data_IF_024571908519
#
_entry.id   IF_024571908519
#
_cell.length_a   1.000
_cell.length_b   1.000
_cell.length_c   1.000
_cell.angle_alpha   90.00
_cell.angle_beta   90.00
_cell.angle_gamma   90.00
#
_symmetry.space_group_name_H-M   'P 1'
#
loop_
_entity.id
_entity.type
_entity.pdbx_description
1 polymer ?
#
# COMPACT_ATOMS: atom_id res chain seq x y z
N UNK A 1 29.63 0.19 10.61
CA UNK A 1 29.22 -0.06 9.21
C UNK A 1 30.13 0.77 8.55
N UNK A 2 30.38 1.88 8.43
CA UNK A 2 31.38 2.44 7.53
C UNK A 2 32.76 2.81 8.34
N UNK A 3 33.44 2.96 6.73
CA UNK A 3 34.96 3.00 7.13
C UNK A 3 35.76 3.98 7.48
N UNK A 4 36.05 4.95 8.83
CA UNK A 4 36.37 6.30 9.12
C UNK A 4 37.93 6.42 8.28
N UNK A 5 38.43 5.42 7.79
CA UNK A 5 39.74 5.53 6.55
C UNK A 5 39.25 5.90 5.48
N UNK A 6 38.17 5.61 4.70
CA UNK A 6 37.64 5.89 3.38
C UNK A 6 36.75 7.21 3.51
N UNK A 7 36.00 7.53 5.13
CA UNK A 7 35.28 8.57 5.09
C UNK A 7 36.50 10.15 5.09
N UNK A 8 37.52 9.67 5.61
CA UNK A 8 39.70 10.64 5.90
C UNK A 8 39.57 10.69 4.61
N UNK A 9 39.50 9.79 3.73
CA UNK A 9 40.01 9.47 2.19
C UNK A 9 39.38 10.90 1.34
N UNK A 10 38.20 10.60 1.90
CA UNK A 10 37.24 11.15 0.79
C UNK A 10 37.28 12.82 1.53
N UNK A 11 37.20 13.45 2.59
CA UNK A 11 37.27 14.74 3.11
C UNK A 11 38.63 14.83 2.32
N UNK A 12 39.90 14.44 2.49
CA UNK A 12 41.00 14.79 1.63
C UNK A 12 40.98 15.07 0.45
N UNK A 13 40.07 14.78 -0.09
CA UNK A 13 39.52 15.05 -1.32
C UNK A 13 38.95 16.47 -1.74
N UNK A 14 38.55 16.95 -0.53
CA UNK A 14 37.73 17.74 -0.48
C UNK A 14 38.41 19.27 -1.53
N UNK A 15 37.49 20.17 -2.16
CA UNK A 15 37.80 21.24 -2.29
C UNK A 15 38.70 22.39 -0.86
N UNK A 16 40.10 22.87 -1.22
CA UNK A 16 40.57 23.54 0.00
C UNK A 16 41.90 24.38 -0.27
N UNK A 17 41.82 25.63 0.01
CA UNK A 17 42.84 26.07 -0.75
C UNK A 17 44.03 25.98 0.28
N UNK A 18 44.07 24.83 1.64
CA UNK A 18 45.55 24.94 1.76
C UNK A 18 45.86 23.20 1.30
N UNK A 19 45.11 22.97 0.39
CA UNK A 19 45.50 21.95 -0.76
C UNK A 19 44.84 21.75 -1.90
N UNK A 20 45.20 23.09 -2.80
CA UNK A 20 44.38 23.24 -3.90
C UNK A 20 44.02 22.31 -5.18
N UNK A 21 43.20 22.10 -5.56
CA UNK A 21 43.13 21.07 -6.53
C UNK A 21 41.84 21.60 -7.96
N UNK A 22 42.52 21.83 -8.95
CA UNK A 22 41.38 21.61 -10.41
C UNK A 22 40.17 21.13 -10.91
N UNK A 23 39.37 21.07 -10.93
CA UNK A 23 38.13 20.34 -11.23
C UNK A 23 37.25 20.70 -12.34
N UNK A 24 36.85 19.88 -13.07
CA UNK A 24 35.68 20.71 -13.53
C UNK A 24 36.33 21.53 -15.29
N UNK A 25 37.87 21.44 -15.77
CA UNK A 25 38.23 21.73 -16.65
C UNK A 25 37.59 21.65 -17.77
N UNK A 26 37.85 22.27 -18.80
CA UNK A 26 37.45 22.19 -19.95
C UNK A 26 37.89 21.51 -20.92
N UNK A 27 37.75 20.39 -21.61
CA UNK A 27 38.55 19.22 -22.41
C UNK A 27 38.17 19.18 -23.63
N UNK A 28 38.67 19.25 -25.11
CA UNK A 28 38.69 18.77 -26.20
C UNK A 28 38.23 17.43 -26.79
N UNK A 29 37.58 17.13 -27.75
CA UNK A 29 37.74 15.92 -28.12
C UNK A 29 38.91 15.14 -28.00
N UNK A 30 39.93 15.21 -28.17
CA UNK A 30 41.06 14.58 -27.82
C UNK A 30 41.64 13.63 -26.68
N UNK A 31 40.86 14.25 -25.78
CA UNK A 31 40.81 13.37 -24.60
C UNK A 31 39.79 13.68 -23.54
N UNK A 32 38.91 14.01 -24.24
CA UNK A 32 37.40 14.16 -23.21
C UNK A 32 36.73 12.37 -23.14
N UNK A 33 36.74 11.83 -24.41
CA UNK A 33 36.74 10.06 -24.47
C UNK A 33 36.81 9.22 -23.25
N UNK A 34 38.89 8.97 -23.19
CA UNK A 34 39.78 8.79 -22.56
C UNK A 34 39.20 8.93 -20.99
N UNK A 35 38.92 10.31 -20.69
CA UNK A 35 38.79 10.82 -19.66
C UNK A 35 37.43 10.22 -19.01
N UNK A 36 36.79 10.04 -19.90
CA UNK A 36 34.91 9.93 -19.57
C UNK A 36 34.93 8.31 -18.92
N UNK A 37 36.26 7.09 -19.93
CA UNK A 37 36.34 5.71 -19.49
C UNK A 37 37.18 5.44 -18.25
N UNK A 38 38.08 6.91 -18.10
CA UNK A 38 38.38 6.77 -16.91
C UNK A 38 38.04 5.99 -15.44
N UNK A 39 36.45 6.47 -15.37
CA UNK A 39 36.08 6.16 -14.29
C UNK A 39 35.39 4.53 -14.31
N UNK A 40 35.62 3.81 -15.22
CA UNK A 40 34.98 2.86 -15.21
C UNK A 40 35.53 1.28 -13.96
N UNK A 41 36.94 1.64 -13.66
CA UNK A 41 36.99 0.76 -12.77
C UNK A 41 35.89 0.92 -11.33
N UNK A 42 35.53 2.48 -11.09
CA UNK A 42 34.55 2.58 -10.10
C UNK A 42 33.10 2.15 -10.21
N UNK A 43 32.92 1.92 -11.66
CA UNK A 43 31.32 1.17 -11.77
C UNK A 43 31.50 -0.31 -11.50
N UNK A 44 32.55 -0.80 -12.01
CA UNK A 44 32.77 -2.18 -12.12
C UNK A 44 33.18 -3.06 -10.73
N UNK A 45 33.67 -2.20 -9.75
CA UNK A 45 33.97 -2.80 -8.89
C UNK A 45 32.81 -2.44 -7.88
N UNK A 46 31.50 -1.34 -7.52
CA UNK A 46 30.53 -0.90 -7.42
C UNK A 46 29.50 -2.27 -7.10
N UNK A 47 28.99 -3.23 -7.82
CA UNK A 47 28.65 -4.16 -7.18
C UNK A 47 28.89 -4.81 -6.15
N UNK A 48 29.75 -5.51 -6.31
CA UNK A 48 30.68 -6.21 -5.28
C UNK A 48 30.61 -5.53 -3.62
N UNK A 49 31.02 -3.99 -4.10
CA UNK A 49 31.25 -2.87 -3.06
C UNK A 49 29.84 -3.34 -1.98
N UNK A 50 28.91 -3.11 -3.04
CA UNK A 50 27.25 -2.98 -2.32
C UNK A 50 26.87 -4.56 -1.87
N UNK A 51 27.22 -4.91 -2.29
CA UNK A 51 26.87 -6.17 -1.58
C UNK A 51 27.66 -6.92 -0.34
N UNK A 52 28.88 -6.58 -0.53
CA UNK A 52 29.44 -6.35 1.14
C UNK A 52 28.94 -5.71 2.13
N UNK A 53 28.20 -4.43 1.37
CA UNK A 53 27.79 -3.97 2.31
C UNK A 53 26.52 -4.30 2.99
N UNK A 54 25.57 -4.88 2.39
CA UNK A 54 24.90 -6.03 2.44
C UNK A 54 24.94 -6.81 3.59
N UNK A 55 25.65 -7.78 3.43
CA UNK A 55 26.22 -8.35 4.10
C UNK A 55 27.00 -8.42 5.10
N UNK A 56 27.46 -6.88 5.39
CA UNK A 56 27.80 -6.25 6.79
C UNK A 56 26.19 -6.27 7.68
N UNK A 57 25.44 -5.13 7.39
CA UNK A 57 24.28 -4.94 7.72
C UNK A 57 23.44 -6.31 8.01
N UNK A 58 23.55 -7.40 7.18
CA UNK A 58 23.04 -8.24 7.54
C UNK A 58 23.89 -8.83 9.22
N UNK A 59 24.97 -8.82 9.04
CA UNK A 59 25.51 -9.16 10.66
C UNK A 59 25.16 -8.33 11.30
N UNK A 60 24.58 -7.11 11.11
CA UNK A 60 24.32 -6.30 12.47
C UNK A 60 22.86 -6.44 12.90
N UNK A 61 21.66 -5.98 11.58
CA UNK A 61 20.16 -6.24 11.54
C UNK A 61 19.49 -7.53 11.49
N UNK A 62 20.56 -8.52 10.97
CA UNK A 62 19.64 -10.12 11.19
C UNK A 62 18.70 -10.19 9.62
N UNK A 63 19.33 -9.08 8.67
CA UNK A 63 17.91 -9.17 7.45
C UNK A 63 19.24 -8.89 6.49
N UNK A 64 19.34 -9.94 5.58
CA UNK A 64 20.08 -10.17 4.66
C UNK A 64 19.41 -9.28 3.18
N UNK A 65 20.09 -8.80 2.14
CA UNK A 65 19.69 -8.60 1.38
C UNK A 65 20.65 -9.16 0.06
N UNK A 66 20.26 -8.95 -1.34
CA UNK A 66 21.48 -8.86 -2.76
C UNK A 66 20.97 -8.33 -3.55
N UNK A 67 21.91 -8.14 -4.12
CA UNK A 67 21.72 -6.96 -5.51
C UNK A 67 20.45 -7.51 -6.33
N UNK A 68 20.23 -9.06 -6.53
CA UNK A 68 18.64 -9.40 -7.20
C UNK A 68 18.24 -10.20 -5.79
N UNK A 69 17.36 -9.90 -5.30
CA UNK A 69 16.95 -11.34 -4.06
C UNK A 69 15.78 -12.16 -4.82
N UNK A 70 15.69 -13.60 -4.61
CA UNK A 70 15.07 -14.53 -5.09
C UNK A 70 13.99 -14.63 -4.38
N UNK A 71 12.62 -14.96 -4.74
CA UNK A 71 12.11 -15.52 -3.30
C UNK A 71 10.89 -16.34 -4.43
N UNK A 72 10.25 -17.37 -4.05
CA UNK A 72 9.28 -18.21 -4.70
C UNK A 72 9.91 -20.02 -4.38
N UNK A 73 9.18 -20.67 -5.38
CA UNK A 73 9.35 -22.00 -5.44
C UNK A 73 11.01 -22.22 -6.17
N UNK A 74 11.68 -23.06 -5.65
CA UNK A 74 13.36 -22.98 -5.94
C UNK A 74 13.27 -23.70 -7.57
N UNK A 75 12.02 -24.34 -7.85
CA UNK A 75 12.14 -24.86 -9.67
C UNK A 75 11.01 -24.40 -10.39
N UNK A 76 10.78 -23.47 -9.52
CA UNK A 76 9.83 -21.81 -10.51
C UNK A 76 10.01 -22.03 -11.96
N UNK A 77 9.35 -22.11 -13.02
CA UNK A 77 8.88 -22.12 -14.14
C UNK A 77 8.29 -20.35 -14.94
N UNK A 78 7.94 -19.57 -13.66
CA UNK A 78 7.40 -18.50 -14.15
C UNK A 78 7.56 -17.46 -13.30
N UNK A 79 8.94 -16.77 -13.31
CA UNK A 79 8.78 -15.73 -12.65
C UNK A 79 8.70 -14.24 -13.42
N UNK A 80 8.00 -13.25 -12.22
CA UNK A 80 8.03 -11.89 -11.82
C UNK A 80 9.44 -11.11 -11.86
N UNK A 81 9.77 -10.34 -12.52
CA UNK A 81 10.78 -9.34 -12.13
C UNK A 81 9.83 -8.10 -11.84
N UNK A 82 10.49 -7.29 -10.65
CA UNK A 82 10.08 -6.09 -10.52
C UNK A 82 10.93 -5.49 -9.46
N UNK A 83 10.92 -3.91 -9.14
CA UNK A 83 11.74 -2.83 -8.34
C UNK A 83 10.33 -2.58 -7.41
N UNK A 84 10.94 -1.98 -6.56
CA UNK A 84 10.29 -0.76 -5.56
C UNK A 84 9.18 -1.74 -4.69
N UNK A 85 8.50 -0.89 -4.02
CA UNK A 85 7.23 -1.07 -3.17
C UNK A 85 5.90 -2.69 -3.63
N UNK A 86 6.27 -2.52 -5.24
CA UNK A 86 5.23 -3.28 -5.67
C UNK A 86 5.96 -4.98 -5.38
N UNK A 87 6.98 -4.89 -5.51
CA UNK A 87 7.83 -6.22 -5.23
C UNK A 87 7.65 -6.76 -3.99
N UNK A 88 6.69 -6.25 -2.64
CA UNK A 88 6.48 -6.84 -1.37
C UNK A 88 4.77 -7.16 -1.98
N UNK A 89 3.97 -6.50 -2.46
CA UNK A 89 2.80 -7.49 -2.78
C UNK A 89 2.65 -8.55 -3.58
N UNK A 90 3.79 -8.18 -4.31
CA UNK A 90 4.46 -9.46 -5.07
C UNK A 90 5.07 -10.92 -4.42
N UNK A 91 5.71 -10.31 -3.38
CA UNK A 91 5.94 -11.36 -3.00
C UNK A 91 5.01 -12.63 -1.92
N UNK A 92 4.23 -11.48 -1.30
CA UNK A 92 3.26 -11.64 -0.38
C UNK A 92 2.11 -12.97 -1.37
N UNK A 93 1.94 -12.61 -2.70
CA UNK A 93 1.69 -13.38 -3.47
C UNK A 93 2.11 -14.46 -4.00
N UNK A 94 3.24 -14.48 -4.03
CA UNK A 94 3.92 -16.02 -4.84
C UNK A 94 4.06 -16.62 -3.71
N UNK A 95 4.25 -16.02 -2.25
CA UNK A 95 4.07 -16.92 -1.19
C UNK A 95 3.14 -17.57 -1.45
N UNK A 96 1.75 -17.15 -1.44
CA UNK A 96 0.89 -17.64 -1.16
C UNK A 96 0.36 -18.86 -2.51
N UNK A 97 0.81 -18.62 -3.94
CA UNK A 97 0.10 -19.47 -4.76
C UNK A 97 1.76 -20.44 -4.71
N UNK A 98 2.59 -20.52 -4.19
CA UNK A 98 4.09 -21.64 -3.91
C UNK A 98 3.27 -22.33 -2.87
N UNK A 99 2.50 -21.97 -1.89
CA UNK A 99 2.04 -23.01 -1.01
C UNK A 99 0.52 -23.68 -1.34
N UNK A 100 0.39 -23.18 -2.61
CA UNK A 100 -0.80 -24.17 -3.06
C UNK A 100 0.34 -25.03 -4.79
N UNK A 101 1.10 -25.02 -4.55
CA UNK A 101 1.73 -26.16 -5.72
C UNK A 101 2.31 -25.06 -6.92
N UNK A 102 2.37 -24.06 -6.71
CA UNK A 102 2.25 -23.08 -8.19
C UNK A 102 3.77 -22.74 -8.20
N UNK A 103 4.57 -23.39 -9.67
CA UNK A 103 5.78 -23.25 -9.61
C UNK A 103 5.86 -21.63 -10.10
N UNK A 104 6.16 -21.10 -9.58
CA UNK A 104 6.31 -19.58 -9.68
C UNK A 104 7.48 -18.74 -8.47
N UNK A 105 7.79 -17.96 -9.29
CA UNK A 105 9.03 -17.27 -8.48
C UNK A 105 8.74 -15.18 -8.92
N UNK A 106 9.57 -14.31 -7.87
CA UNK A 106 9.76 -13.43 -7.66
C UNK A 106 11.28 -13.03 -7.66
N UNK A 107 11.89 -12.34 -8.63
CA UNK A 107 13.13 -11.71 -8.38
C UNK A 107 12.95 -10.24 -8.34
N UNK A 108 13.43 -9.40 -6.81
CA UNK A 108 13.02 -7.91 -6.57
C UNK A 108 14.66 -7.46 -7.16
N UNK A 109 14.77 -6.17 -7.89
CA UNK A 109 15.96 -5.82 -8.05
C UNK A 109 16.19 -4.48 -7.28
N UNK A 110 17.07 -4.78 -6.34
CA UNK A 110 17.96 -3.84 -5.12
C UNK A 110 18.88 -2.74 -5.88
N UNK A 111 19.52 -3.27 -6.40
CA UNK A 111 20.69 -2.55 -7.71
C UNK A 111 20.22 -2.50 -8.65
N UNK A 112 19.84 -1.23 -9.28
CA UNK A 112 19.39 -1.53 -10.76
C UNK A 112 20.57 -0.79 -11.82
N UNK A 113 21.26 -0.24 -10.81
CA UNK A 113 22.73 0.54 -11.60
C UNK A 113 23.54 0.77 -10.83
N UNK A 114 24.64 0.11 -11.16
CA UNK A 114 25.63 -0.52 -12.53
C UNK A 114 24.33 -2.21 -12.25
N UNK A 115 24.23 -2.35 -13.56
CA UNK A 115 23.29 -3.60 -13.33
C UNK A 115 24.04 -4.89 -13.79
N UNK A 116 24.32 -5.60 -12.73
CA UNK A 116 25.28 -6.50 -12.76
C UNK A 116 24.78 -8.02 -13.48
N UNK A 117 25.42 -8.11 -14.75
CA UNK A 117 24.54 -9.39 -15.03
C UNK A 117 24.83 -10.76 -14.92
N UNK A 118 25.72 -10.75 -14.64
CA UNK A 118 26.34 -12.11 -13.84
C UNK A 118 25.52 -12.32 -12.60
N UNK A 119 25.15 -11.26 -11.74
CA UNK A 119 24.83 -11.98 -10.57
C UNK A 119 22.94 -11.54 -10.56
N UNK A 120 22.39 -10.91 -11.68
CA UNK A 120 20.89 -11.02 -11.85
C UNK A 120 20.68 -12.75 -12.29
N UNK A 121 21.77 -12.91 -13.27
CA UNK A 121 21.21 -14.51 -14.18
C UNK A 121 21.21 -15.60 -12.81
N UNK A 122 22.38 -15.72 -12.06
CA UNK A 122 22.93 -16.29 -10.73
C UNK A 122 21.23 -16.54 -9.64
N UNK A 123 21.12 -15.11 -9.85
CA UNK A 123 19.88 -14.63 -8.96
C UNK A 123 18.46 -15.71 -9.36
N UNK A 124 18.49 -16.09 -10.72
CA UNK A 124 17.31 -17.05 -11.33
C UNK A 124 16.94 -18.69 -11.29
N UNK A 125 16.42 -18.87 -11.03
CA UNK A 125 16.48 -20.19 -11.15
C UNK A 125 16.50 -21.13 -12.53
N UNK A 126 17.54 -21.76 -12.51
CA UNK A 126 17.68 -22.70 -13.87
C UNK A 126 16.30 -23.48 -14.44
N UNK A 127 15.66 -23.35 -13.83
CA UNK A 127 14.06 -23.79 -14.34
C UNK A 127 13.06 -23.14 -15.11
N UNK A 128 13.35 -21.72 -15.04
CA UNK A 128 12.80 -20.54 -15.42
C UNK A 128 12.82 -20.61 -16.87
N UNK A 129 11.05 -20.80 -17.41
CA UNK A 129 10.23 -21.09 -18.93
C UNK A 129 10.02 -19.49 -19.43
N UNK A 130 9.66 -18.86 -18.43
CA UNK A 130 9.21 -17.44 -19.09
C UNK A 130 9.04 -16.29 -17.73
N UNK A 131 9.16 -15.37 -18.51
CA UNK A 131 10.02 -13.86 -17.28
C UNK A 131 9.04 -13.02 -17.86
N UNK A 132 7.86 -12.09 -16.38
CA UNK A 132 7.25 -11.11 -16.88
C UNK A 132 8.10 -9.78 -15.92
N UNK A 133 8.45 -8.79 -16.64
CA UNK A 133 9.39 -7.46 -15.88
C UNK A 133 8.51 -6.46 -16.17
N UNK A 134 8.09 -5.54 -15.10
CA UNK A 134 7.45 -5.17 -14.48
C UNK A 134 7.95 -3.67 -14.28
N UNK A 135 7.80 -2.56 -15.30
CA UNK A 135 8.18 -1.25 -15.44
C UNK A 135 7.22 -0.13 -14.87
N UNK A 136 7.58 0.24 -13.59
CA UNK A 136 6.32 1.58 -13.05
C UNK A 136 7.22 2.89 -13.92
N UNK A 137 7.12 2.99 -15.21
CA UNK A 137 7.21 4.01 -15.57
C UNK A 137 6.46 3.32 -17.80
N UNK A 138 6.85 4.62 -18.19
CA UNK A 138 6.63 4.75 -19.43
C UNK A 138 6.86 6.13 -20.38
N UNK A 139 7.93 4.91 -21.86
CA UNK A 139 8.56 5.20 -22.22
C UNK A 139 7.84 5.88 -23.96
N UNK A 140 6.79 6.83 -23.96
CA UNK A 140 5.87 6.59 -25.58
C UNK A 140 7.28 6.58 -26.15
N UNK A 141 7.01 5.87 -27.58
CA UNK A 141 7.54 5.34 -28.88
C UNK A 141 9.00 4.54 -28.57
N UNK A 142 9.19 4.39 -27.15
CA UNK A 142 10.51 3.30 -27.45
C UNK A 142 10.10 2.03 -27.26
N UNK A 143 11.36 1.37 -27.67
CA UNK A 143 10.84 -0.23 -27.68
C UNK A 143 10.34 -1.54 -26.85
N UNK A 144 10.33 -0.87 -25.49
CA UNK A 144 9.99 -1.45 -24.78
C UNK A 144 10.58 -0.67 -23.59
N UNK A 145 9.99 -0.67 -22.04
CA UNK A 145 10.33 0.01 -20.97
C UNK A 145 11.99 -0.51 -20.43
N UNK A 146 12.49 1.05 -19.18
CA UNK A 146 14.07 0.27 -19.88
C UNK A 146 14.89 -0.98 -18.61
N UNK A 147 13.66 -1.43 -17.57
CA UNK A 147 13.77 -2.95 -16.41
C UNK A 147 13.80 -3.73 -17.69
N UNK A 148 12.73 -3.75 -18.90
CA UNK A 148 12.37 -5.14 -19.58
C UNK A 148 13.68 -4.79 -20.79
N UNK A 149 14.21 -3.62 -21.13
CA UNK A 149 15.36 -3.96 -22.27
C UNK A 149 16.69 -4.30 -21.97
N UNK A 150 16.63 -3.41 -20.66
CA UNK A 150 17.98 -4.33 -19.66
C UNK A 150 18.12 -5.68 -19.79
N UNK A 151 16.95 -6.45 -19.28
CA UNK A 151 16.87 -7.43 -18.66
C UNK A 151 16.81 -8.62 -20.14
N UNK A 152 16.48 -8.29 -21.33
CA UNK A 152 16.33 -8.76 -22.57
C UNK A 152 18.15 -8.68 -22.88
N UNK A 153 18.66 -7.60 -22.53
CA UNK A 153 20.17 -7.58 -23.04
C UNK A 153 21.09 -8.58 -22.15
N UNK A 154 20.83 -8.46 -20.80
CA UNK A 154 21.28 -9.42 -19.99
C UNK A 154 21.24 -11.08 -20.42
N UNK A 155 20.29 -11.09 -21.09
CA UNK A 155 20.08 -12.72 -20.90
C UNK A 155 20.70 -13.11 -22.50
N UNK A 156 20.47 -11.69 -23.31
CA UNK A 156 21.18 -11.89 -24.82
C UNK A 156 22.42 -12.38 -25.23
N UNK A 157 22.74 -11.00 -24.41
CA UNK A 157 25.18 -10.93 -23.82
C UNK A 157 24.99 -12.63 -23.47
N UNK A 158 24.85 -13.52 -22.23
CA UNK A 158 24.91 -14.55 -21.48
C UNK A 158 24.66 -15.61 -22.71
N UNK A 159 23.57 -15.58 -23.45
CA UNK A 159 23.57 -16.57 -24.58
C UNK A 159 24.18 -16.36 -25.87
N UNK A 160 24.55 -15.08 -25.95
CA UNK A 160 25.50 -15.29 -26.98
C UNK A 160 27.34 -15.86 -26.52
N UNK A 161 27.42 -15.63 -25.61
CA UNK A 161 28.74 -15.90 -24.53
C UNK A 161 28.59 -17.77 -24.14
N UNK A 162 27.19 -18.02 -24.77
CA UNK A 162 27.24 -19.59 -24.45
C UNK A 162 26.96 -20.23 -23.34
N UNK A 163 26.99 -19.17 -22.46
CA UNK A 163 26.53 -19.33 -20.80
C UNK A 163 25.46 -18.90 -19.90
N UNK A 164 24.72 -18.96 -20.61
CA UNK A 164 23.21 -18.90 -19.68
C UNK A 164 22.90 -20.15 -19.19
N UNK A 165 22.60 -20.29 -18.07
CA UNK A 165 22.49 -21.71 -17.24
C UNK A 165 20.58 -22.41 -17.56
N UNK A 166 20.05 -21.61 -18.49
CA UNK A 166 19.04 -21.79 -18.70
C UNK A 166 18.56 -21.56 -20.54
N UNK A 167 17.37 -22.13 -20.83
CA UNK A 167 17.14 -22.25 -21.98
C UNK A 167 16.55 -20.78 -22.11
N UNK A 168 16.84 -20.08 -22.90
CA UNK A 168 16.22 -18.63 -23.69
C UNK A 168 15.15 -18.12 -23.39
N UNK A 169 14.48 -18.05 -22.25
CA UNK A 169 12.93 -17.99 -21.58
C UNK A 169 12.36 -16.93 -22.48
N UNK A 170 11.24 -17.13 -22.46
CA UNK A 170 9.83 -16.03 -23.00
C UNK A 170 9.96 -14.89 -22.20
N UNK A 171 10.17 -13.60 -22.46
CA UNK A 171 10.34 -12.41 -21.91
C UNK A 171 9.28 -11.43 -21.96
N UNK A 172 8.12 -10.75 -21.02
CA UNK A 172 7.34 -10.25 -21.48
C UNK A 172 7.33 -8.62 -20.78
N UNK A 173 7.66 -7.64 -21.41
CA UNK A 173 7.37 -6.67 -20.46
C UNK A 173 5.97 -6.02 -20.33
N UNK A 174 5.52 -5.29 -19.19
CA UNK A 174 4.38 -5.30 -18.68
C UNK A 174 4.79 -3.91 -17.92
N UNK A 175 3.60 -2.98 -18.00
CA UNK A 175 3.70 -1.28 -16.69
C UNK A 175 2.38 -1.50 -16.04
N UNK A 176 2.97 -0.54 -14.69
CA UNK A 176 1.60 -0.77 -13.40
C UNK A 176 2.21 0.24 -12.97
N UNK A 177 1.15 0.59 -11.82
CA UNK A 177 1.42 1.51 -10.73
C UNK A 177 1.84 3.04 -10.90
N UNK A 178 1.26 3.67 -12.43
CA UNK A 178 1.74 4.63 -12.58
C UNK A 178 1.23 6.19 -11.62
N UNK A 179 1.60 6.76 -11.60
CA UNK A 179 1.33 7.86 -10.20
C UNK A 179 0.45 7.54 -9.16
N UNK A 180 0.96 6.26 -8.60
CA UNK A 180 0.64 5.82 -7.60
C UNK A 180 -0.92 5.03 -8.04
N UNK A 181 -1.20 4.54 -8.89
CA UNK A 181 -2.21 3.64 -9.44
C UNK A 181 -1.70 1.71 -8.50
N UNK A 182 -2.93 1.63 -7.74
CA UNK A 182 -2.97 0.25 -7.24
C UNK A 182 -2.35 -0.81 -7.82
N UNK A 183 -1.45 -1.72 -7.20
CA UNK A 183 -0.95 -2.82 -7.43
C UNK A 183 -1.05 -4.26 -6.25
N UNK A 184 -2.04 -4.72 -6.86
CA UNK A 184 -2.89 -5.70 -5.69
C UNK A 184 -2.43 -7.00 -5.96
N UNK A 185 -2.52 -8.01 -5.23
CA UNK A 185 -2.53 -9.58 -5.39
C UNK A 185 -2.93 -10.11 -6.61
N UNK A 186 -4.49 -9.70 -6.87
CA UNK A 186 -5.01 -10.11 -8.43
C UNK A 186 -4.07 -9.56 -9.67
N UNK A 187 -3.74 -8.02 -9.09
CA UNK A 187 -3.10 -7.72 -10.70
C UNK A 187 -1.77 -8.39 -10.65
N UNK A 188 -1.00 -9.29 -9.74
CA UNK A 188 0.19 -10.19 -9.48
C UNK A 188 -0.18 -11.61 -10.01
N UNK A 189 -1.23 -12.14 -9.72
CA UNK A 189 -1.48 -13.03 -10.16
C UNK A 189 -2.15 -13.24 -11.54
N UNK A 190 -2.62 -11.80 -12.13
CA UNK A 190 -3.13 -11.49 -13.60
C UNK A 190 -2.29 -11.65 -14.63
N UNK A 191 -0.58 -11.18 -13.90
CA UNK A 191 0.85 -11.35 -14.69
C UNK A 191 1.23 -12.76 -14.56
N UNK A 192 0.78 -13.41 -13.74
CA UNK A 192 1.62 -14.78 -13.77
C UNK A 192 1.16 -16.06 -14.49
N UNK A 193 -0.68 -15.41 -14.59
CA UNK A 193 -1.70 -16.77 -15.17
C UNK A 193 -1.30 -15.74 -17.14
N UNK A 194 -0.74 -14.69 -17.41
CA UNK A 194 -0.44 -14.40 -18.61
C UNK A 194 0.69 -15.09 -19.00
N UNK A 195 1.66 -15.50 -18.40
CA UNK A 195 2.94 -16.15 -18.17
C UNK A 195 2.61 -17.61 -18.92
N UNK A 196 1.67 -18.26 -18.60
CA UNK A 196 0.99 -19.54 -18.59
C UNK A 196 0.28 -19.50 -19.83
N UNK A 197 -0.58 -18.54 -20.26
CA UNK A 197 -1.38 -18.53 -21.52
C UNK A 197 -1.00 -18.76 -22.75
N UNK A 198 -1.94 -19.45 -24.05
CA UNK A 198 -1.25 -19.97 -25.31
C UNK A 198 -0.51 -18.68 -25.52
N UNK A 199 -1.26 -17.92 -25.72
CA UNK A 199 -0.70 -16.49 -26.76
C UNK A 199 -0.77 -15.43 -25.68
N UNK A 200 0.62 -15.08 -24.67
CA UNK A 200 0.19 -14.49 -23.65
C UNK A 200 1.05 -12.80 -24.73
N UNK A 201 -0.23 -11.98 -23.61
CA UNK A 201 0.63 -10.81 -24.02
C UNK A 201 1.65 -10.09 -23.79
N UNK A 202 2.32 -9.05 -24.27
CA UNK A 202 3.79 -8.86 -24.37
C UNK A 202 3.38 -7.55 -24.57
N UNK A 203 4.21 -6.21 -23.33
CA UNK A 203 3.95 -4.99 -23.59
C UNK A 203 2.40 -4.63 -22.71
N UNK A 204 1.87 -5.00 -22.09
CA UNK A 204 0.61 -4.96 -21.37
C UNK A 204 0.68 -4.21 -20.40
N UNK A 205 -0.37 -3.56 -19.80
CA UNK A 205 -0.78 -2.83 -18.76
C UNK A 205 -1.42 -3.71 -17.61
N UNK A 206 -1.39 -3.75 -16.37
CA UNK A 206 -2.28 -3.52 -15.34
C UNK A 206 -2.36 -2.86 -14.36
N UNK A 207 -3.82 -3.28 -14.38
CA UNK A 207 -4.57 -2.71 -13.22
C UNK A 207 -5.35 -0.96 -13.65
N UNK A 208 -5.78 -0.87 -15.09
CA UNK A 208 -6.07 -0.19 -15.37
C UNK A 208 -7.18 -1.01 -16.53
N UNK A 209 -8.10 -0.19 -17.33
CA UNK A 209 -9.80 -1.06 -18.33
C UNK A 209 -8.81 -0.20 -19.42
N UNK A 210 -7.94 -0.76 -20.56
CA UNK A 210 -7.37 -0.45 -21.47
C UNK A 210 -8.65 -0.68 -22.76
N UNK A 211 -9.64 -0.04 -22.91
CA UNK A 211 -10.09 -0.38 -24.12
C UNK A 211 -10.19 0.16 -25.30
N UNK A 212 -8.78 1.04 -25.57
CA UNK A 212 -8.37 1.36 -27.06
C UNK A 212 -7.10 0.73 -27.42
N UNK A 213 -6.56 0.36 -26.94
CA UNK A 213 -4.99 -0.11 -27.75
C UNK A 213 -5.28 -1.48 -26.68
N UNK A 214 -6.05 -2.24 -26.17
CA UNK A 214 -6.46 -3.61 -25.12
C UNK A 214 -5.31 -4.58 -24.83
N UNK A 215 -4.31 -3.38 -23.99
CA UNK A 215 -3.23 -3.78 -23.62
C UNK A 215 -3.23 -4.37 -22.03
N UNK A 216 -4.29 -4.17 -21.47
CA UNK A 216 -4.80 -4.59 -20.05
C UNK A 216 -4.63 -5.80 -20.35
N UNK A 217 -4.33 -6.23 -18.75
CA UNK A 217 -5.04 -7.66 -18.42
C UNK A 217 -6.31 -7.56 -17.56
N UNK A 218 -6.71 -8.79 -17.81
CA UNK A 218 -8.38 -8.66 -17.07
C UNK A 218 -7.84 -9.26 -15.57
N UNK A 219 -8.28 -8.58 -14.05
CA UNK A 219 -7.78 -9.22 -12.98
C UNK A 219 -8.94 -9.85 -12.40
N UNK A 220 -9.23 -10.81 -11.87
CA UNK A 220 -10.22 -10.86 -10.95
C UNK A 220 -10.06 -10.63 -9.53
N UNK A 221 -10.93 -9.12 -9.73
CA UNK A 221 -11.05 -8.81 -8.28
C UNK A 221 -10.96 -9.12 -7.00
N UNK A 222 -11.99 -10.04 -6.97
CA UNK A 222 -12.06 -10.90 -5.59
C UNK A 222 -11.17 -11.99 -5.45
N UNK A 223 -10.04 -12.38 -6.05
CA UNK A 223 -9.08 -12.23 -5.55
C UNK A 223 -8.36 -11.97 -4.31
N UNK A 224 -7.65 -12.47 -3.39
CA UNK A 224 -6.89 -11.98 -1.92
C UNK A 224 -6.30 -12.81 -1.20
N UNK A 225 -5.05 -12.16 -1.05
CA UNK A 225 -3.99 -13.20 -0.36
C UNK A 225 -4.19 -13.20 1.44
N UNK A 226 -4.48 -12.16 1.99
CA UNK A 226 -4.98 -11.54 3.26
C UNK A 226 -5.88 -12.99 3.86
N UNK A 227 -5.06 -13.35 5.01
CA UNK A 227 -5.85 -13.98 5.98
C UNK A 227 -6.45 -13.89 6.66
N UNK A 228 -7.44 -14.31 7.38
CA UNK A 228 -7.98 -14.11 8.93
C UNK A 228 -7.88 -13.73 9.89
N UNK A 229 -6.35 -14.20 9.79
CA UNK A 229 -5.43 -13.18 11.14
C UNK A 229 -5.16 -12.33 10.75
N UNK A 230 -5.11 -11.14 10.17
CA UNK A 230 -4.69 -9.80 9.89
C UNK A 230 -6.27 -9.05 9.78
N UNK A 231 -6.21 -7.75 10.71
CA UNK A 231 -7.39 -7.29 11.21
C UNK A 231 -7.28 -5.67 10.07
N UNK A 232 -7.86 -5.59 9.53
CA UNK A 232 -8.28 -4.57 8.62
C UNK A 232 -9.11 -3.83 8.16
N UNK A 233 -8.88 -2.58 8.73
CA UNK A 233 -9.35 -1.55 8.70
C UNK A 233 -9.54 -0.13 8.04
N UNK A 234 -10.50 0.50 7.81
CA UNK A 234 -10.96 1.47 7.46
C UNK A 234 -11.68 2.43 8.22
N UNK A 235 -10.91 3.90 8.13
CA UNK A 235 -11.56 4.93 8.90
C UNK A 235 -11.56 6.57 7.75
N UNK A 236 -13.07 6.49 7.74
CA UNK A 236 -13.36 7.69 7.36
C UNK A 236 -13.59 8.89 7.76
N UNK A 237 -12.69 9.65 8.10
CA UNK A 237 -12.71 11.40 8.80
C UNK A 237 -12.70 12.17 7.90
N UNK A 238 -13.12 13.39 8.20
CA UNK A 238 -13.15 14.69 7.68
C UNK A 238 -11.89 15.51 7.56
N UNK A 239 -10.93 15.93 6.74
CA UNK A 239 -9.73 17.10 7.16
C UNK A 239 -9.76 17.81 8.29
N UNK A 240 -8.81 17.52 8.74
CA UNK A 240 -8.68 18.30 10.05
C UNK A 240 -9.25 17.73 11.65
N UNK A 241 -10.19 16.62 11.40
CA UNK A 241 -11.17 16.28 12.68
C UNK A 241 -10.47 15.59 13.59
N UNK A 242 -8.73 15.46 13.21
CA UNK A 242 -8.25 14.41 14.33
C UNK A 242 -7.93 12.77 13.63
N UNK A 243 -8.78 12.14 13.05
CA UNK A 243 -8.49 10.70 12.83
C UNK A 243 -7.56 10.29 12.25
N UNK A 244 -6.84 10.57 11.23
CA UNK A 244 -5.26 9.91 10.89
C UNK A 244 -4.20 10.33 12.20
N UNK A 245 -4.62 11.36 12.80
CA UNK A 245 -3.49 11.64 14.26
C UNK A 245 -4.26 10.02 14.89
N UNK A 246 -4.95 10.07 15.52
CA UNK A 246 -5.58 9.12 16.58
C UNK A 246 -5.35 7.70 15.45
N UNK A 247 -5.59 7.40 14.49
CA UNK A 247 -4.84 6.35 13.73
C UNK A 247 -3.35 5.90 13.85
N UNK A 248 -2.25 7.04 13.64
CA UNK A 248 -1.35 6.81 14.01
C UNK A 248 -0.59 6.61 15.31
N UNK A 249 -1.39 7.23 16.05
CA UNK A 249 -1.16 6.50 17.75
C UNK A 249 -1.52 5.18 18.34
N UNK A 250 -2.79 5.08 16.99
CA UNK A 250 -3.36 3.76 17.21
C UNK A 250 -2.23 2.59 16.52
N UNK A 251 -1.57 2.79 15.48
CA UNK A 251 -0.22 1.86 14.99
C UNK A 251 0.62 1.78 16.23
N UNK A 252 1.17 2.84 16.91
CA UNK A 252 2.24 3.02 17.47
C UNK A 252 1.67 1.98 18.76
N UNK A 253 0.68 2.48 19.16
CA UNK A 253 0.20 1.60 20.42
C UNK A 253 0.37 -0.08 20.57
N UNK A 254 -0.59 -0.41 18.96
CA UNK A 254 -0.46 -1.99 18.82
C UNK A 254 1.34 -2.20 18.29
N UNK A 255 2.13 -1.34 17.59
CA UNK A 255 3.21 -2.23 17.82
C UNK A 255 3.88 -1.95 18.24
N UNK A 256 4.18 -0.92 19.63
CA UNK A 256 5.13 -0.63 20.45
C UNK A 256 5.04 -1.71 21.48
N UNK A 257 3.53 -1.90 21.84
CA UNK A 257 2.80 -2.49 23.35
C UNK A 257 2.34 -3.92 23.24
N UNK A 258 2.15 -4.63 21.84
CA UNK A 258 2.03 -5.84 21.45
C UNK A 258 3.31 -6.35 20.60
N UNK A 259 2.58 -8.15 20.17
CA UNK A 259 3.42 -8.49 19.39
C UNK A 259 2.98 -8.46 17.85
N UNK A 260 2.09 -7.99 17.89
CA UNK A 260 1.60 -7.95 16.36
C UNK A 260 2.41 -6.56 15.72
N UNK A 261 2.64 -6.87 14.21
CA UNK A 261 3.36 -5.59 13.46
C UNK A 261 1.55 -5.17 13.30
N UNK A 262 2.28 -3.78 12.78
CA UNK A 262 1.07 -2.63 12.38
C UNK A 262 1.85 -1.82 11.13
N UNK A 263 0.62 -1.54 10.30
CA UNK A 263 1.00 -0.90 9.00
C UNK A 263 -0.59 0.15 9.12
N UNK A 264 -0.07 1.31 8.43
CA UNK A 264 -0.88 2.37 8.40
C UNK A 264 -0.42 3.20 7.17
N UNK A 265 -1.89 3.44 5.72
CA UNK A 265 -1.58 4.17 4.68
C UNK A 265 -2.73 5.41 5.20
N UNK A 266 -2.42 6.00 4.39
CA UNK A 266 -3.69 7.52 4.30
C UNK A 266 -3.67 8.09 3.09
N UNK A 267 -4.68 8.10 2.82
CA UNK A 267 -5.67 8.26 1.29
C UNK A 267 -5.52 9.88 1.94
N UNK A 268 -5.27 10.89 1.08
CA UNK A 268 -5.85 12.27 1.25
C UNK A 268 -6.65 12.68 0.17
N UNK A 269 -7.19 13.44 0.46
CA UNK A 269 -7.87 14.55 -0.98
C UNK A 269 -7.15 15.25 -1.45
N UNK A 270 -6.94 15.52 -2.79
CA UNK A 270 -6.64 16.29 -3.33
C UNK A 270 -6.34 18.60 -2.74
N UNK A 271 -7.92 18.17 -2.49
CA UNK A 271 -8.71 19.44 -1.84
C UNK A 271 -7.49 19.89 -0.21
N UNK A 272 -7.29 21.12 -0.20
CA UNK A 272 -6.65 21.29 0.84
C UNK A 272 -7.32 21.31 2.80
N UNK A 273 -8.72 21.54 2.71
CA UNK A 273 -9.58 21.28 3.33
C UNK A 273 -11.04 20.37 3.21
N UNK A 274 -11.54 20.32 4.14
CA UNK A 274 -13.07 19.98 4.33
C UNK A 274 -13.20 18.72 3.42
N UNK A 275 -12.13 17.88 2.55
CA UNK A 275 -12.52 16.64 2.25
C UNK A 275 -12.26 15.51 3.11
N UNK A 276 -12.63 14.42 2.05
CA UNK A 276 -12.49 12.98 3.13
C UNK A 276 -10.95 12.60 3.40
N UNK A 277 -10.69 11.98 4.26
CA UNK A 277 -9.27 11.03 4.55
C UNK A 277 -9.91 9.78 5.04
N UNK A 278 -9.44 8.87 3.86
CA UNK A 278 -9.57 7.44 4.73
C UNK A 278 -8.11 6.48 4.99
N UNK A 279 -8.04 6.31 6.09
CA UNK A 279 -7.56 5.51 6.64
C UNK A 279 -7.39 4.31 6.27
N UNK A 280 -6.29 3.27 5.67
CA UNK A 280 -6.27 1.62 5.59
C UNK A 280 -5.16 1.17 6.96
N UNK A 281 -5.66 0.40 7.62
CA UNK A 281 -4.54 -0.11 8.62
C UNK A 281 -4.62 -1.61 8.98
N UNK A 282 -3.45 -2.23 9.00
CA UNK A 282 -3.35 -3.01 9.23
C UNK A 282 -2.52 -3.77 10.53
N UNK A 283 -3.24 -4.76 11.12
CA UNK A 283 -2.46 -5.57 12.18
C UNK A 283 -2.58 -6.86 12.21
N UNK A 284 -1.24 -7.61 12.31
CA UNK A 284 -1.66 -8.53 12.44
C UNK A 284 -0.28 -9.60 13.31
N UNK A 285 0.06 -11.04 13.34
CA UNK A 285 1.02 -11.38 13.83
C UNK A 285 2.36 -11.96 13.17
N UNK A 286 2.35 -11.08 11.47
CA UNK A 286 3.14 -11.69 10.78
C UNK A 286 3.44 -10.42 10.39
N UNK A 287 4.88 -10.30 9.33
CA UNK A 287 5.14 -9.03 8.90
C UNK A 287 4.65 -9.11 7.87
N UNK A 288 3.84 -7.39 7.87
CA UNK A 288 2.61 -6.99 6.76
C UNK A 288 3.53 -6.72 5.70
N UNK A 289 3.23 -7.04 4.44
CA UNK A 289 3.72 -7.06 2.67
C UNK A 289 2.72 -6.29 1.93
N UNK A 290 1.93 -5.93 2.90
CA UNK A 290 0.54 -5.95 1.96
C UNK A 290 0.78 -4.33 1.17
N UNK A 291 1.44 -4.01 0.60
CA UNK A 291 1.83 -2.24 -0.04
C UNK A 291 0.74 -1.74 -1.20
N UNK A 292 -0.31 -2.20 -0.85
CA UNK A 292 -1.97 -2.33 -1.51
C UNK A 292 -2.86 -1.51 -0.88
N UNK A 293 -3.92 -0.70 -0.75
CA UNK A 293 -5.10 -0.41 -0.49
C UNK A 293 -6.04 -1.56 0.15
N UNK A 294 -6.63 -1.70 1.71
CA UNK A 294 -7.52 -2.33 2.07
C UNK A 294 -8.60 -2.58 0.99
N UNK A 295 -8.59 -3.33 0.69
CA UNK A 295 -9.77 -3.62 -0.55
C UNK A 295 -11.06 -5.03 -0.22
N UNK A 296 -11.13 -5.56 1.34
CA UNK A 296 -11.89 -6.14 2.32
C UNK A 296 -11.31 -5.49 3.51
N UNK A 297 -12.09 -5.01 4.37
CA UNK A 297 -11.99 -4.82 5.98
C UNK A 297 -13.23 -5.34 6.73
N UNK A 298 -12.67 -5.55 7.85
CA UNK A 298 -12.93 -6.60 9.11
C UNK A 298 -13.96 -5.10 9.95
N UNK A 299 -13.37 -4.66 10.11
CA UNK A 299 -13.87 -2.64 10.43
C UNK A 299 -13.77 -2.04 9.61
N UNK A 300 -15.01 -0.99 9.60
CA UNK A 300 -15.34 -0.04 8.89
C UNK A 300 -15.20 1.23 10.36
N UNK A 301 -14.81 2.19 10.34
CA UNK A 301 -15.39 3.47 11.19
C UNK A 301 -15.65 4.92 9.85
N UNK A 302 -17.14 5.30 10.64
CA UNK A 302 -17.31 6.69 9.93
C UNK A 302 -17.26 7.86 11.01
N UNK A 303 -16.39 8.64 10.99
CA UNK A 303 -16.13 9.61 12.01
C UNK A 303 -17.57 11.04 12.00
N UNK A 304 -17.79 10.72 10.66
CA UNK A 304 -19.26 11.85 9.89
C UNK A 304 -19.91 11.61 9.63
N UNK A 305 -21.44 11.46 10.03
CA UNK A 305 -22.39 11.17 9.93
C UNK A 305 -22.82 11.40 8.40
N UNK A 306 -22.67 12.17 7.74
CA UNK A 306 -22.62 13.34 6.06
C UNK A 306 -22.30 12.47 4.70
N UNK A 307 -21.23 11.89 5.56
CA UNK A 307 -20.45 11.10 4.60
C UNK A 307 -21.33 9.66 3.78
N UNK A 308 -21.97 9.19 5.04
CA UNK A 308 -23.09 7.79 4.39
C UNK A 308 -23.82 8.93 3.02
N UNK A 309 -24.14 10.06 3.00
CA UNK A 309 -25.01 10.76 1.94
C UNK A 309 -24.07 10.52 0.77
N UNK A 310 -22.65 11.08 0.82
CA UNK A 310 -22.30 11.06 -0.18
C UNK A 310 -21.52 9.97 -1.07
N UNK A 311 -20.67 9.07 -0.03
CA UNK A 311 -19.97 7.53 -0.37
C UNK A 311 -20.54 6.44 -0.27
N UNK A 312 -19.62 5.64 -0.69
CA UNK A 312 -19.58 3.82 -0.22
C UNK A 312 -19.16 3.71 0.69
N UNK A 313 -19.33 4.00 1.89
CA UNK A 313 -17.95 3.60 3.05
C UNK A 313 -18.38 2.11 3.25
N UNK A 314 -19.30 1.55 3.02
CA UNK A 314 -19.29 -0.08 2.80
C UNK A 314 -18.82 -1.08 1.82
N UNK A 315 -18.71 -0.34 0.56
CA UNK A 315 -18.19 -0.88 -0.29
C UNK A 315 -17.18 -2.24 -0.36
N UNK A 316 -16.42 -1.69 0.61
CA UNK A 316 -14.76 -2.23 1.23
C UNK A 316 -15.21 -3.35 2.34
N UNK A 317 -16.65 -3.36 3.01
CA UNK A 317 -16.87 -4.56 4.03
C UNK A 317 -16.86 -5.64 3.81
N UNK A 318 -16.23 -6.57 4.28
CA UNK A 318 -17.00 -8.02 4.22
C UNK A 318 -17.66 -8.48 5.16
N UNK A 319 -18.34 -9.22 5.07
CA UNK A 319 -19.42 -10.07 5.73
C UNK A 319 -19.34 -10.64 7.08
N UNK A 320 -19.78 -9.95 7.82
CA UNK A 320 -19.59 -10.35 9.23
C UNK A 320 -18.93 -9.04 10.17
N UNK A 321 -18.62 -8.13 9.45
CA UNK A 321 -17.41 -7.29 9.56
C UNK A 321 -18.59 -6.27 10.80
N UNK A 322 -17.17 -5.27 11.20
CA UNK A 322 -18.11 -4.39 12.24
C UNK A 322 -17.74 -2.75 11.36
N UNK A 323 -18.97 -2.45 12.12
CA UNK A 323 -19.18 -1.10 11.34
C UNK A 323 -19.60 -0.28 12.44
N UNK A 324 -18.78 0.97 12.76
CA UNK A 324 -18.36 1.79 14.09
C UNK A 324 -19.35 3.81 13.01
N UNK A 325 -20.50 4.08 13.76
CA UNK A 325 -20.94 5.43 13.11
C UNK A 325 -20.64 6.07 14.50
N UNK A 326 -19.89 7.26 14.29
CA UNK A 326 -20.05 8.73 14.84
C UNK A 326 -21.50 9.07 13.92
N UNK A 327 -22.69 9.11 15.07
CA UNK A 327 -24.02 9.86 14.82
C UNK A 327 -24.17 10.50 16.09
N UNK A 328 -25.26 11.87 15.25
CA UNK A 328 -26.07 12.38 16.58
C UNK A 328 -27.26 12.00 16.44
N UNK A 329 -27.54 10.93 16.05
CA UNK A 329 -28.83 9.98 16.44
C UNK A 329 -28.27 8.22 17.21
N UNK A 330 -29.45 8.27 18.41
CA UNK A 330 -28.87 7.32 19.24
C UNK A 330 -29.45 5.62 18.43
N UNK A 331 -29.65 4.72 18.94
CA UNK A 331 -29.49 3.46 18.65
C UNK A 331 -31.27 2.90 17.85
N UNK A 332 -32.07 4.01 18.68
CA UNK A 332 -33.27 3.92 18.39
C UNK A 332 -33.80 4.73 16.72
N UNK A 333 -33.29 5.53 16.66
CA UNK A 333 -33.31 6.58 15.71
C UNK A 333 -32.27 6.51 14.64
N UNK A 334 -31.00 6.24 14.52
CA UNK A 334 -29.71 6.28 13.88
C UNK A 334 -30.52 5.29 12.60
N UNK A 335 -31.05 4.04 12.58
CA UNK A 335 -31.41 3.13 11.55
C UNK A 335 -32.24 4.29 10.11
N UNK A 336 -33.25 4.67 10.49
CA UNK A 336 -34.52 5.69 9.65
C UNK A 336 -33.38 6.86 9.52
N UNK A 337 -32.46 7.17 9.82
CA UNK A 337 -31.46 8.11 9.15
C UNK A 337 -30.20 7.48 8.38
N UNK A 338 -30.52 6.36 8.00
CA UNK A 338 -29.76 5.78 7.07
C UNK A 338 -29.79 5.88 5.64
N UNK A 339 -29.35 6.31 4.67
CA UNK A 339 -29.39 5.83 3.61
C UNK A 339 -29.94 4.27 2.88
N UNK A 340 -31.04 4.17 1.75
CA UNK A 340 -31.66 2.38 1.48
C UNK A 340 -30.20 1.73 1.61
N UNK A 341 -29.40 2.34 0.30
CA UNK A 341 -28.08 1.10 -0.09
C UNK A 341 -27.27 0.98 1.15
N UNK A 342 -27.04 1.56 2.37
CA UNK A 342 -26.39 1.71 3.35
C UNK A 342 -27.06 0.66 4.46
N UNK A 343 -28.78 0.70 4.37
CA UNK A 343 -29.17 -0.07 5.76
C UNK A 343 -28.75 -1.93 4.63
N UNK A 344 -29.15 -1.56 3.22
CA UNK A 344 -29.33 -2.77 2.27
C UNK A 344 -27.89 -3.57 2.95
N UNK A 345 -26.76 -2.81 2.09
CA UNK A 345 -25.27 -3.29 3.07
C UNK A 345 -24.77 -4.10 4.21
N UNK A 346 -25.36 -3.35 5.13
CA UNK A 346 -25.40 -3.82 6.74
C UNK A 346 -26.05 -5.06 6.52
N UNK A 347 -27.81 -5.39 5.79
CA UNK A 347 -28.28 -6.14 6.38
C UNK A 347 -27.36 -7.75 5.14
N UNK A 348 -27.06 -7.44 3.96
CA UNK A 348 -26.60 -8.22 3.33
C UNK A 348 -25.30 -9.05 3.47
N UNK A 349 -24.56 -8.20 4.14
CA UNK A 349 -23.27 -8.37 4.51
C UNK A 349 -23.16 -8.83 6.19
N UNK A 350 -24.30 -8.81 6.75
CA UNK A 350 -24.65 -9.50 8.29
C UNK A 350 -23.46 -8.57 9.23
N UNK A 351 -23.51 -7.13 8.71
CA UNK A 351 -22.88 -6.07 9.39
C UNK A 351 -23.06 -6.13 10.92
N UNK A 352 -21.95 -5.51 12.07
CA UNK A 352 -22.65 -5.73 13.62
C UNK A 352 -22.69 -3.94 13.29
N UNK A 353 -23.45 -3.66 14.03
CA UNK A 353 -23.54 -1.82 13.54
C UNK A 353 -23.54 -1.51 15.32
N UNK A 354 -22.36 -0.82 15.06
CA UNK A 354 -22.17 -0.11 16.10
C UNK A 354 -22.18 1.59 16.31
N UNK A 355 -23.21 2.43 17.47
CA UNK A 355 -23.20 3.96 16.76
C UNK A 355 -22.58 4.64 18.53
N UNK A 356 -22.42 5.79 18.22
CA UNK A 356 -22.22 6.35 19.49
C UNK A 356 -22.24 8.07 19.00
N UNK A 357 -22.97 9.04 19.93
CA UNK A 357 -22.24 10.24 19.53
C UNK A 357 -21.05 10.59 20.13
N UNK A 358 -20.11 10.63 19.64
CA UNK A 358 -18.98 11.10 20.02
C UNK A 358 -18.68 12.73 20.39
N UNK A 359 -19.34 13.33 19.54
CA UNK A 359 -19.45 14.85 19.69
C UNK A 359 -20.31 15.13 21.62
N UNK A 360 -21.55 14.20 21.80
CA UNK A 360 -22.17 14.99 22.91
C UNK A 360 -20.93 13.97 24.11
N UNK A 361 -20.49 12.98 23.86
CA UNK A 361 -19.25 12.05 24.80
C UNK A 361 -18.49 13.07 25.25
N UNK A 362 -17.79 14.14 23.99
CA UNK A 362 -16.83 14.71 23.92
C UNK A 362 -16.43 16.38 24.70
N UNK A 363 -18.47 16.94 24.74
CA UNK A 363 -18.63 17.85 25.45
C UNK A 363 -18.87 17.70 26.86
N UNK A 364 -19.76 16.17 27.30
CA UNK A 364 -20.13 15.99 28.49
C UNK A 364 -18.58 15.49 29.47
N UNK A 365 -17.46 15.15 28.70
CA UNK A 365 -16.26 14.64 29.50
C UNK A 365 -15.72 16.04 29.30
N UNK A 366 -15.87 16.61 29.09
CA UNK A 366 -14.81 18.14 29.12
C UNK A 366 -13.74 18.47 28.10
N UNK A 367 -14.01 16.98 26.76
CA UNK A 367 -12.93 17.21 25.74
C UNK A 367 -13.48 18.37 25.15
N UNK A 368 -14.15 18.93 24.83
CA UNK A 368 -14.43 19.98 23.73
C UNK A 368 -15.36 19.15 22.60
N UNK A 369 -15.04 19.73 21.28
CA UNK A 369 -15.41 19.25 19.73
C UNK A 369 -14.58 17.96 19.94
N UNK A 370 -13.59 17.40 20.77
CA UNK A 370 -12.63 16.79 19.43
C UNK A 370 -12.43 14.88 20.08
N UNK A 371 -13.69 14.28 18.97
CA UNK A 371 -14.13 12.90 18.90
C UNK A 371 -13.01 12.22 18.79
N UNK A 372 -11.71 12.08 18.56
CA UNK A 372 -10.52 11.28 18.41
C UNK A 372 -9.92 10.33 19.05
N UNK A 373 -10.11 10.89 20.22
CA UNK A 373 -9.85 9.43 21.79
C UNK A 373 -10.84 8.56 21.54
N UNK A 374 -12.35 9.39 21.91
CA UNK A 374 -13.40 8.66 21.49
C UNK A 374 -13.25 7.02 20.72
N UNK A 375 -13.37 7.85 19.27
CA UNK A 375 -13.44 6.87 18.61
C UNK A 375 -11.95 6.03 18.35
N UNK A 376 -11.28 6.57 18.65
CA UNK A 376 -10.05 4.98 19.00
C UNK A 376 -10.51 4.63 20.32
N UNK A 377 -11.05 4.97 20.95
CA UNK A 377 -11.33 3.73 22.16
C UNK A 377 -12.62 3.19 21.82
N UNK A 378 -13.31 3.33 20.94
CA UNK A 378 -14.21 2.67 20.19
C UNK A 378 -13.71 1.76 19.93
N UNK A 379 -12.95 1.93 18.60
CA UNK A 379 -11.91 1.10 17.77
C UNK A 379 -11.35 0.00 18.61
N UNK A 380 -10.85 0.40 19.71
CA UNK A 380 -9.92 -0.61 20.87
C UNK A 380 -11.10 -1.63 21.08
N UNK A 381 -12.03 -1.29 21.47
CA UNK A 381 -13.11 -1.74 22.18
C UNK A 381 -13.82 -3.05 21.48
N UNK A 382 -14.04 -2.64 20.15
CA UNK A 382 -15.13 -3.66 19.27
C UNK A 382 -14.19 -4.07 17.94
N UNK A 383 -13.17 -4.06 17.65
CA UNK A 383 -12.18 -4.16 16.48
C UNK A 383 -11.48 -6.08 16.81
N UNK A 384 -11.72 -5.88 18.08
CA UNK A 384 -11.04 -7.68 17.93
C UNK A 384 -9.74 -7.45 17.80
N UNK A 385 -8.58 -6.62 17.58
CA UNK A 385 -7.00 -6.40 17.57
C UNK A 385 -6.56 -6.88 18.66
N UNK A 386 -7.22 -6.25 20.28
CA UNK A 386 -6.98 -6.84 21.21
C UNK A 386 -8.13 -7.78 21.97
N UNK A 387 -7.81 -8.09 22.95
CA UNK A 387 -9.03 -8.44 24.30
C UNK A 387 -9.25 -7.25 25.04
N UNK A 388 -10.48 -7.30 25.27
CA UNK A 388 -11.09 -6.06 25.91
C UNK A 388 -10.48 -5.41 27.37
N UNK A 389 -10.23 -6.62 27.65
CA UNK A 389 -9.20 -5.76 28.86
C UNK A 389 -8.03 -5.59 28.70
N UNK A 390 -7.04 -6.37 27.99
CA UNK A 390 -6.12 -5.27 27.36
C UNK A 390 -5.99 -4.18 26.86
N UNK A 391 -6.81 -4.25 25.87
CA UNK A 391 -6.72 -3.24 24.78
C UNK A 391 -7.57 -1.91 25.93
N UNK A 392 -8.33 -1.71 27.29
CA UNK A 392 -8.38 -0.77 27.56
C UNK A 392 -7.44 -0.45 28.55
N UNK A 393 -6.24 -1.00 29.40
CA UNK A 393 -5.49 -1.06 29.82
C UNK A 393 -4.06 -0.31 28.86
N UNK A 394 -3.77 -0.84 27.38
CA UNK A 394 -3.00 0.03 26.85
C UNK A 394 -3.63 0.92 26.25
N UNK A 395 -4.74 1.54 25.91
CA UNK A 395 -5.28 2.99 25.69
C UNK A 395 -4.82 3.80 27.00
N UNK A 396 -5.60 3.59 28.51
CA UNK A 396 -4.55 3.92 29.60
C UNK A 396 -3.85 4.40 29.58
N UNK A 397 -2.76 3.20 29.47
CA UNK A 397 -1.15 3.04 29.77
C UNK A 397 -0.51 4.25 28.71
N UNK A 398 -1.16 4.30 27.19
CA UNK A 398 -1.12 5.30 26.36
C UNK A 398 -1.24 6.48 26.99
N UNK A 399 -2.44 6.87 27.46
CA UNK A 399 -2.99 8.08 28.03
C UNK A 399 -2.22 8.30 29.14
N UNK A 400 -1.33 8.14 29.66
CA UNK A 400 -0.35 8.12 30.67
C UNK A 400 0.79 8.67 30.46
N UNK A 401 1.41 7.92 29.04
CA UNK A 401 2.91 7.97 28.40
C UNK A 401 2.66 9.92 27.62
N UNK A 402 1.57 9.87 27.21
CA UNK A 402 1.59 10.78 26.50
C UNK A 402 0.95 12.09 27.23
N UNK A 403 0.04 12.46 28.21
CA UNK A 403 -0.03 13.29 29.09
C UNK A 403 0.14 13.53 30.45
N UNK A 404 0.81 12.45 30.75
CA UNK A 404 1.44 12.35 31.96
C UNK A 404 2.75 13.50 32.39
N UNK A 405 3.11 14.10 31.84
CA UNK A 405 3.90 15.58 31.53
C UNK A 405 2.69 16.52 31.78
N UNK A 406 1.58 16.41 31.48
CA UNK A 406 0.62 17.63 31.35
C UNK A 406 -0.38 17.90 33.13
N UNK A 407 -0.07 16.82 33.86
CA UNK A 407 -0.68 16.11 35.35
C UNK A 407 -1.89 15.53 35.46
N UNK A 408 -1.85 14.87 36.08
CA UNK A 408 -2.63 13.96 36.79
C UNK A 408 -4.36 14.02 36.97
N UNK A 409 -4.61 15.49 36.70
CA UNK A 409 -5.58 15.66 36.71
C UNK A 409 -6.42 15.30 35.25
N UNK A 410 -5.26 16.15 34.03
CA UNK A 410 -5.44 15.65 32.89
C UNK A 410 -5.55 14.23 32.19
N UNK A 411 -5.24 13.65 32.95
CA UNK A 411 -5.05 11.98 33.10
C UNK A 411 -6.31 11.24 33.36
N UNK A 412 -6.90 11.74 34.58
CA UNK A 412 -7.86 11.37 34.81
C UNK A 412 -9.49 11.60 34.10
N UNK A 413 -9.18 12.81 33.75
CA UNK A 413 -10.26 13.24 32.53
C UNK A 413 -10.32 12.34 31.59
N UNK A 414 -9.33 11.90 30.68
CA UNK A 414 -8.94 11.24 29.48
C UNK A 414 -9.37 9.53 29.88
N UNK A 415 -9.22 9.43 31.13
CA UNK A 415 -9.86 7.62 31.88
C UNK A 415 -11.64 8.10 32.10
N UNK A 416 -12.18 9.47 32.51
CA UNK A 416 -13.17 9.18 32.70
C UNK A 416 -14.04 8.94 31.39
N UNK A 417 -13.22 10.13 30.37
CA UNK A 417 -13.96 10.02 28.64
C UNK A 417 -13.79 8.34 28.01
N UNK A 418 -12.77 7.61 28.56
CA UNK A 418 -12.69 6.04 27.82
C UNK A 418 -13.62 5.14 28.83
N UNK A 419 -14.30 5.65 29.87
CA UNK A 419 -15.18 4.98 30.36
C UNK A 419 -16.62 5.24 30.18
N UNK A 420 -16.53 6.96 30.08
CA UNK A 420 -18.03 6.80 29.19
C UNK A 420 -17.85 6.71 28.32
N UNK A 421 -17.02 6.81 27.07
CA UNK A 421 -17.46 5.97 25.69
C UNK A 421 -17.47 4.61 25.99
N UNK A 422 -17.31 3.99 26.52
CA UNK A 422 -17.13 2.96 26.78
C UNK A 422 -18.92 2.16 27.37
N UNK A 423 -19.37 3.37 27.88
CA UNK A 423 -20.76 3.41 28.47
C UNK A 423 -22.37 3.76 27.31
N UNK A 424 -21.57 4.85 26.50
CA UNK A 424 -22.39 5.04 25.74
C UNK A 424 -21.70 4.33 24.02
N UNK A 425 -20.77 3.57 23.98
CA UNK A 425 -20.76 2.56 22.34
C UNK A 425 -21.75 1.83 22.63
N UNK A 426 -23.17 1.74 21.24
CA UNK A 426 -24.08 0.67 21.65
C UNK A 426 -24.24 -0.12 20.08
N UNK A 427 -24.41 -1.42 20.38
CA UNK A 427 -25.13 -2.10 19.40
C UNK A 427 -26.20 -1.93 18.58
N UNK A 428 -26.34 -1.31 17.61
CA UNK A 428 -27.81 -1.46 16.87
C UNK A 428 -28.42 -2.61 16.38
N UNK A 429 -29.83 -2.91 16.95
CA UNK A 429 -30.56 -3.90 16.27
C UNK A 429 -30.78 -3.91 14.89
N UNK A 430 -29.51 -4.44 14.12
CA UNK A 430 -30.20 -4.53 12.49
C UNK A 430 -31.41 -4.99 12.15
N UNK A 431 -32.76 -4.67 11.51
CA UNK A 431 -33.63 -5.46 10.95
C UNK A 431 -33.42 -5.92 9.89
N UNK A 432 -34.10 -6.83 9.75
CA UNK A 432 -34.01 -7.80 8.46
C UNK A 432 -34.38 -7.29 7.02
N UNK A 433 -34.74 -5.70 7.03
CA UNK A 433 -35.15 -4.97 5.80
C UNK A 433 -34.82 -4.07 5.73
N UNK A 434 -34.75 -3.26 4.59
CA UNK A 434 -34.09 -2.15 4.59
C UNK A 434 -35.35 -1.02 4.52
N UNK A 435 -35.79 -0.22 5.34
CA UNK A 435 -37.12 0.49 5.56
C UNK A 435 -36.32 1.75 5.44
N UNK A 436 -35.45 2.56 4.96
CA UNK A 436 -35.34 3.64 4.25
C UNK A 436 -36.23 4.09 3.08
N UNK A 437 -36.52 5.22 3.27
CA UNK A 437 -37.41 6.24 1.90
C UNK A 437 -36.86 6.81 0.93
N UNK A 438 -35.17 7.07 1.22
CA UNK A 438 -34.20 7.63 0.32
C UNK A 438 -33.07 6.86 0.29
N UNK A 439 -32.24 7.62 -0.52
CA UNK A 439 -31.18 7.17 -1.29
C UNK A 439 -30.24 8.47 -1.18
N UNK A 440 -28.83 8.16 -1.73
CA UNK A 440 -27.65 8.90 -2.08
C UNK A 440 -28.23 9.90 -2.72
N UNK A 441 -28.43 11.38 -2.72
CA UNK A 441 -28.66 12.33 -4.48
C UNK A 441 -26.99 11.52 -5.50
N UNK A 442 -27.82 11.95 -6.32
CA UNK A 442 -26.58 11.94 -7.85
C UNK A 442 -25.87 12.82 -7.45
N UNK A 443 -24.67 12.68 -7.83
CA UNK A 443 -23.54 12.93 -7.62
C UNK A 443 -23.24 14.69 -8.54
N UNK A 444 -23.63 14.47 -9.23
CA UNK A 444 -23.90 15.69 -10.29
C UNK A 444 -25.54 16.00 -10.98
N UNK A 445 -25.08 16.81 -11.42
CA UNK A 445 -27.08 17.50 -12.01
C UNK A 445 -27.29 16.11 -13.22
N UNK A 446 -28.52 15.93 -13.29
CA UNK A 446 -28.69 15.44 -14.62
C UNK A 446 -28.93 16.30 -15.79
N UNK A 447 -28.67 17.79 -15.82
CA UNK A 447 -28.57 18.59 -16.71
C UNK A 447 -27.41 18.69 -16.53
N UNK A 448 -26.53 18.38 -16.35
CA UNK A 448 -24.67 18.98 -16.46
C UNK A 448 -24.32 18.29 -17.56
N UNK A 449 -23.63 18.20 -18.33
CA UNK A 449 -22.21 18.00 -19.54
C UNK A 449 -22.18 16.38 -19.99
N UNK A 450 -22.45 15.90 -20.84
CA UNK A 450 -21.97 14.15 -20.64
C UNK A 450 -21.12 14.17 -20.17
N UNK A 451 -19.55 14.36 -20.41
CA UNK A 451 -18.32 14.41 -19.88
C UNK A 451 -18.72 14.62 -18.30
N UNK A 452 -19.08 15.48 -17.84
CA UNK A 452 -19.15 16.20 -16.26
C UNK A 452 -20.31 14.87 -15.60
N UNK A 453 -21.21 14.09 -15.83
CA UNK A 453 -22.16 12.67 -16.05
C UNK A 453 -21.47 11.43 -16.09
N UNK A 454 -20.57 11.54 -16.85
CA UNK A 454 -20.05 9.91 -17.27
C UNK A 454 -18.80 9.84 -16.74
N UNK A 455 -17.77 10.73 -16.48
CA UNK A 455 -16.27 10.59 -16.39
C UNK A 455 -16.34 11.83 -14.85
N UNK A 456 -16.89 12.79 -14.87
CA UNK A 456 -16.15 13.48 -13.83
C UNK A 456 -17.00 13.36 -12.36
N UNK A 457 -18.38 12.71 -13.11
CA UNK A 457 -19.16 11.89 -11.71
C UNK A 457 -18.69 10.79 -11.00
N UNK A 458 -17.59 9.77 -11.99
CA UNK A 458 -17.19 8.89 -11.22
C UNK A 458 -16.18 9.21 -10.40
N UNK A 459 -15.31 10.12 -10.75
CA UNK A 459 -14.33 10.81 -9.90
C UNK A 459 -14.30 11.39 -8.73
N UNK A 460 -15.37 12.06 -8.59
CA UNK A 460 -16.17 12.70 -7.60
C UNK A 460 -16.77 11.60 -6.71
N UNK A 461 -16.92 10.28 -7.37
CA UNK A 461 -17.29 9.82 -6.13
C UNK A 461 -16.57 8.54 -5.67
N UNK A 462 -15.13 8.81 -5.70
CA UNK A 462 -14.19 7.76 -5.51
C UNK A 462 -14.12 6.79 -6.54
N UNK A 463 -15.16 6.40 -7.53
CA UNK A 463 -14.63 5.48 -8.54
C UNK A 463 -14.19 5.96 -9.61
N UNK A 464 -12.82 6.75 -9.66
CA UNK A 464 -12.11 7.15 -11.33
C UNK A 464 -11.39 5.86 -11.28
N UNK A 465 -10.94 4.64 -10.51
CA UNK A 465 -10.31 3.64 -11.19
C UNK A 465 -10.95 2.49 -12.14
N UNK A 466 -12.52 2.94 -12.33
CA UNK A 466 -13.08 1.96 -13.10
C UNK A 466 -13.79 2.51 -14.43
N UNK A 467 -12.66 3.87 -14.50
CA UNK A 467 -13.17 4.56 -16.14
C UNK A 467 -11.63 4.14 -16.42
N UNK A 468 -12.33 3.49 -18.00
CA UNK A 468 -11.47 2.92 -18.99
C UNK A 468 -10.65 4.09 -19.75
N UNK A 469 -9.48 3.88 -20.74
CA UNK A 469 -8.77 4.89 -21.57
C UNK A 469 -9.28 5.33 -21.82
N UNK A 470 -10.45 4.89 -22.83
CA UNK A 470 -11.40 6.11 -23.61
C UNK A 470 -12.31 7.08 -23.32
N UNK A 471 -12.39 7.85 -21.84
CA UNK A 471 -12.77 7.82 -21.05
C UNK A 471 -12.23 9.48 -20.83
N UNK A 472 -10.11 9.49 -20.99
CA UNK A 472 -10.03 10.40 -21.14
C UNK A 472 -9.78 11.50 -22.39
N UNK A 473 -9.58 12.51 -22.01
CA UNK A 473 -9.45 13.45 -23.00
C UNK A 473 -8.10 13.54 -23.97
N UNK A 474 -8.10 13.66 -25.28
CA UNK A 474 -6.93 13.05 -26.20
C UNK A 474 -6.21 14.68 -26.14
#
# INVERSE_FOLDING_TARGET
>A
MIDDGLVRAHRARALSPDHPVLRGSAQNPDVFFQARERCNPYYTAFPAIVQKAMDRFAKVAGRQYRLFDYAGAPDAERVVVLMGSGAEAAHETVEYLVARGEKVGLLKIRLFRPFDVSAFIDALPKTVKSIAVLDRTKEPGAAGEPMYQDILTAIGERLNQGDLPFAFPKVLGGRYGLSSKEFTPSMVKAVLDNLSAPTPKNHFTVGIQDDVTHLSLDCDSSFTTEGDDVIRCHFYGLGSDGTVGANKNTIKIIGEDTPNYAQGYFVYDSKKAGSITVSHLRFGPRPIRSTYLVSSANFVACHAFVFLEKFDMLKAAMPGSVFLLNSPFGPEEVWDKLPRSVQQQIIDKGIKFYVIDGYKVAKDSGMGGRVNTIMQTCFFAISGVLPKDEAIAAIKNAIKKTYGGKGEEIVKKNFEAVDATLANLIEVMVPQKATSAFDKPPVVSALAPDYVRTTLAKIIANEGDDLPVSAMPI
#
